data_IF_457768018053
#
_entry.id   IF_457768018053
#
_cell.length_a   1.000
_cell.length_b   1.000
_cell.length_c   1.000
_cell.angle_alpha   90.00
_cell.angle_beta   90.00
_cell.angle_gamma   90.00
#
_symmetry.space_group_name_H-M   'P 1'
#
loop_
_entity.id
_entity.type
_entity.pdbx_description
1 polymer ?
#
# COMPACT_ATOMS: atom_id res chain seq x y z
N UNK A 1 29.64 11.72 -0.58
CA UNK A 1 28.58 12.83 0.06
C UNK A 1 27.05 12.47 0.60
N UNK A 2 27.25 12.25 1.61
CA UNK A 2 26.44 11.16 2.50
C UNK A 2 25.15 12.02 3.14
N UNK A 3 23.86 11.29 3.27
CA UNK A 3 22.82 11.25 3.71
C UNK A 3 21.91 11.66 2.65
N UNK A 4 21.25 10.98 2.09
CA UNK A 4 19.40 10.96 1.94
C UNK A 4 18.36 10.60 2.44
N UNK A 5 18.83 9.76 3.47
CA UNK A 5 18.05 9.20 4.31
C UNK A 5 18.10 10.40 5.67
N UNK A 6 16.56 10.59 6.06
CA UNK A 6 16.31 11.28 7.24
C UNK A 6 15.68 10.60 8.54
N UNK A 7 16.20 9.96 9.35
CA UNK A 7 15.41 9.67 10.58
C UNK A 7 14.31 9.99 10.71
N UNK A 8 12.92 9.63 11.22
CA UNK A 8 11.96 10.00 11.96
C UNK A 8 11.18 9.15 12.91
N UNK A 9 10.36 9.77 13.89
CA UNK A 9 9.82 9.39 14.58
C UNK A 9 8.55 8.93 13.98
N UNK A 10 7.46 8.13 15.18
CA UNK A 10 6.07 8.05 14.52
C UNK A 10 5.68 8.86 14.06
N UNK A 11 5.74 10.41 15.16
CA UNK A 11 5.06 11.87 15.23
C UNK A 11 5.45 12.76 13.50
N UNK A 12 6.90 11.97 13.31
CA UNK A 12 7.51 12.87 12.04
C UNK A 12 7.04 12.21 10.21
N UNK A 13 6.54 11.24 10.77
CA UNK A 13 5.69 10.68 9.43
C UNK A 13 4.64 11.86 8.86
N UNK A 14 4.61 12.02 7.39
CA UNK A 14 3.23 12.65 7.00
C UNK A 14 2.15 12.35 7.58
N UNK A 15 1.21 12.85 8.53
CA UNK A 15 0.05 12.38 8.92
C UNK A 15 -1.07 12.59 7.69
N UNK A 16 -1.37 11.86 7.50
CA UNK A 16 -2.77 11.82 6.04
C UNK A 16 -1.94 12.38 4.35
N UNK A 17 -2.69 11.44 3.60
CA UNK A 17 -2.58 11.65 2.45
C UNK A 17 -3.49 13.13 2.30
N UNK A 18 -3.09 14.36 1.92
CA UNK A 18 -4.22 15.04 1.57
C UNK A 18 -5.10 14.72 0.52
N UNK A 19 -6.07 14.99 1.33
CA UNK A 19 -7.76 14.68 0.94
C UNK A 19 -8.14 16.00 -0.31
N UNK A 20 -7.44 14.94 -1.36
CA UNK A 20 -7.75 15.80 -2.91
C UNK A 20 -8.35 14.69 -3.12
N UNK A 21 -10.30 14.89 -3.29
CA UNK A 21 -10.55 14.69 -4.25
C UNK A 21 -10.25 13.14 -4.96
N UNK A 22 -10.79 11.72 -4.60
CA UNK A 22 -11.57 10.23 -4.93
C UNK A 22 -12.47 11.17 -5.87
N UNK A 23 -12.28 11.71 -6.89
CA UNK A 23 -12.65 11.27 -8.38
C UNK A 23 -12.30 12.21 -9.50
N UNK A 24 -11.34 11.85 -9.51
CA UNK A 24 -11.07 12.05 -11.41
C UNK A 24 -10.39 10.75 -11.88
N UNK A 25 -11.04 10.21 -12.45
CA UNK A 25 -10.63 9.09 -13.60
C UNK A 25 -9.62 8.59 -14.15
N UNK A 26 -9.43 7.46 -13.37
CA UNK A 26 -8.07 6.79 -14.06
C UNK A 26 -8.15 6.48 -15.55
N UNK A 27 -7.87 7.03 -16.46
CA UNK A 27 -7.77 6.75 -18.30
C UNK A 27 -7.11 5.38 -18.14
N UNK A 28 -8.00 4.48 -18.36
CA UNK A 28 -7.50 3.49 -18.59
C UNK A 28 -7.10 3.52 -19.95
N UNK A 29 -5.61 3.81 -20.58
CA UNK A 29 -5.44 3.72 -22.10
C UNK A 29 -5.65 2.27 -22.81
N UNK A 30 -6.18 2.07 -23.67
CA UNK A 30 -6.59 0.98 -24.37
C UNK A 30 -5.76 1.00 -25.71
N UNK A 31 -4.60 0.32 -25.52
CA UNK A 31 -4.00 -0.37 -26.60
C UNK A 31 -5.02 -0.77 -28.10
N UNK A 32 -4.56 -0.45 -29.30
CA UNK A 32 -5.83 -0.25 -30.43
C UNK A 32 -5.87 -1.84 -30.65
N UNK A 33 -7.25 -2.51 -31.15
CA UNK A 33 -7.90 -2.93 -32.39
C UNK A 33 -7.73 -4.75 -32.38
N UNK A 34 -9.25 -5.33 -33.06
CA UNK A 34 -10.37 -4.23 -33.33
C UNK A 34 -11.67 -4.92 -33.52
N UNK A 35 -12.74 -4.54 -33.31
CA UNK A 35 -13.89 -4.86 -32.92
C UNK A 35 -14.43 -6.78 -33.59
N UNK A 36 -15.13 -7.14 -32.44
CA UNK A 36 -16.17 -8.00 -32.55
C UNK A 36 -16.83 -7.75 -31.51
N UNK A 37 -18.32 -7.21 -32.11
CA UNK A 37 -19.45 -7.44 -31.49
C UNK A 37 -20.01 -8.50 -30.61
N UNK A 38 -20.29 -8.95 -29.03
CA UNK A 38 -20.94 -9.90 -29.07
C UNK A 38 -21.46 -9.61 -27.16
N UNK A 39 -22.91 -8.63 -27.23
CA UNK A 39 -24.16 -8.65 -26.15
C UNK A 39 -23.87 -9.58 -25.63
N UNK A 40 -24.23 -9.71 -23.87
CA UNK A 40 -23.87 -10.55 -22.94
C UNK A 40 -25.64 -10.20 -22.93
N UNK A 41 -26.76 -11.24 -22.91
CA UNK A 41 -27.76 -11.55 -22.53
C UNK A 41 -28.39 -10.74 -20.94
N UNK A 42 -29.86 -10.15 -21.08
CA UNK A 42 -30.29 -9.57 -19.51
C UNK A 42 -30.15 -10.60 -18.21
N UNK A 43 -29.34 -10.05 -17.47
CA UNK A 43 -29.81 -10.70 -16.07
C UNK A 43 -29.20 -9.55 -15.09
N UNK A 44 -29.20 -8.58 -14.85
CA UNK A 44 -29.56 -7.38 -13.88
C UNK A 44 -30.43 -6.56 -14.25
N UNK A 45 -31.87 -6.70 -14.16
CA UNK A 45 -32.97 -5.97 -14.15
C UNK A 45 -33.49 -5.77 -12.91
N UNK A 46 -32.46 -5.86 -11.82
CA UNK A 46 -33.41 -6.15 -10.41
C UNK A 46 -33.02 -5.32 -9.34
N UNK A 47 -31.86 -4.47 -9.46
CA UNK A 47 -31.62 -3.59 -8.84
C UNK A 47 -31.70 -1.92 -9.01
N UNK A 48 -32.98 -1.70 -9.53
CA UNK A 48 -33.42 -0.42 -9.74
C UNK A 48 -35.00 -0.71 -9.00
N UNK A 49 -35.13 -0.72 -8.04
CA UNK A 49 -35.46 0.33 -6.93
C UNK A 49 -35.46 0.73 -5.45
N UNK A 50 -34.44 1.47 -5.28
CA UNK A 50 -34.36 1.79 -3.87
C UNK A 50 -33.75 3.44 -3.93
N UNK A 51 -33.96 4.16 -5.59
CA UNK A 51 -33.46 5.44 -5.82
C UNK A 51 -35.16 6.59 -5.84
N UNK A 52 -36.25 5.94 -5.29
CA UNK A 52 -37.65 6.82 -5.85
C UNK A 52 -38.11 6.73 -4.44
N UNK A 53 -37.76 6.94 -3.10
CA UNK A 53 -38.10 7.18 -2.43
C UNK A 53 -37.65 8.54 -1.41
N UNK A 54 -37.37 9.38 -2.07
CA UNK A 54 -37.32 10.74 -1.68
C UNK A 54 -37.53 12.39 -2.79
N UNK A 55 -38.48 11.73 -3.70
CA UNK A 55 -39.29 13.12 -4.56
C UNK A 55 -40.72 12.84 -4.07
N UNK A 56 -41.36 12.58 -2.89
CA UNK A 56 -43.08 13.22 -2.70
C UNK A 56 -42.77 13.83 -1.46
N UNK A 57 -42.40 14.85 -1.56
CA UNK A 57 -43.20 16.02 -0.34
C UNK A 57 -43.52 17.33 -1.59
N UNK A 58 -45.22 17.15 -1.45
CA UNK A 58 -45.49 18.12 -2.64
C UNK A 58 -45.83 19.25 -1.96
N UNK A 59 -45.43 20.77 -2.41
CA UNK A 59 -45.55 21.85 -1.96
C UNK A 59 -47.14 22.07 -1.75
N UNK A 60 -47.58 22.81 -0.12
CA UNK A 60 -48.78 23.24 -0.14
C UNK A 60 -47.81 24.86 1.02
N UNK A 61 -48.26 25.65 0.20
CA UNK A 61 -47.39 27.11 0.42
C UNK A 61 -48.42 27.92 1.58
N UNK A 62 -47.90 28.34 2.28
CA UNK A 62 -48.85 29.81 2.86
C UNK A 62 -47.84 31.11 2.18
N UNK A 63 -48.51 32.23 1.92
CA UNK A 63 -48.12 33.59 1.40
C UNK A 63 -46.85 33.99 2.33
N UNK A 64 -46.08 34.35 1.86
CA UNK A 64 -44.92 35.28 1.93
C UNK A 64 -44.57 35.53 3.79
N UNK A 65 -43.49 36.20 4.31
CA UNK A 65 -42.15 36.66 3.32
C UNK A 65 -40.89 36.15 3.94
N UNK A 66 -40.06 35.92 2.77
CA UNK A 66 -38.56 35.79 2.16
C UNK A 66 -37.48 35.37 3.34
N UNK A 67 -36.99 33.87 3.57
CA UNK A 67 -36.05 33.52 4.49
C UNK A 67 -34.79 33.71 3.62
N UNK A 68 -33.56 34.49 4.09
CA UNK A 68 -32.20 34.25 3.52
C UNK A 68 -31.59 33.38 2.90
N UNK A 69 -31.31 33.62 1.79
CA UNK A 69 -30.13 32.21 0.80
C UNK A 69 -29.01 31.76 0.88
N UNK A 70 -28.66 32.29 2.15
CA UNK A 70 -27.10 31.93 2.51
C UNK A 70 -27.78 30.96 3.92
N UNK A 71 -28.54 30.52 4.53
CA UNK A 71 -29.07 29.62 5.90
C UNK A 71 -29.57 28.41 5.06
N UNK A 72 -29.92 28.04 3.69
CA UNK A 72 -30.60 26.82 3.05
C UNK A 72 -29.37 26.32 2.79
N UNK A 73 -28.53 26.92 1.98
CA UNK A 73 -27.21 26.27 1.38
C UNK A 73 -26.14 25.63 2.44
N UNK A 74 -26.29 25.91 3.56
CA UNK A 74 -25.17 25.33 4.60
C UNK A 74 -26.13 24.43 5.18
N UNK A 75 -27.42 24.01 5.10
CA UNK A 75 -28.09 22.47 5.55
C UNK A 75 -27.64 21.70 4.94
N UNK A 76 -28.12 22.24 3.29
CA UNK A 76 -27.67 21.10 2.54
C UNK A 76 -26.05 20.61 2.15
N UNK A 77 -25.49 21.47 2.28
CA UNK A 77 -24.12 20.75 2.47
C UNK A 77 -23.41 19.91 3.50
N UNK A 78 -23.66 20.62 4.73
CA UNK A 78 -23.16 19.08 5.64
C UNK A 78 -24.18 17.85 5.42
N UNK A 79 -25.49 17.83 4.66
CA UNK A 79 -25.79 16.25 4.73
C UNK A 79 -25.04 15.76 3.35
N UNK A 80 -24.96 16.02 2.76
CA UNK A 80 -23.91 15.69 1.70
C UNK A 80 -22.68 15.11 1.98
N UNK A 81 -22.27 15.77 2.77
CA UNK A 81 -20.74 15.50 3.03
C UNK A 81 -20.67 14.35 4.51
N UNK A 82 -22.34 14.35 4.84
CA UNK A 82 -22.79 12.84 6.27
C UNK A 82 -23.15 11.83 5.10
N UNK A 83 -23.58 12.41 3.78
CA UNK A 83 -24.26 11.16 2.87
C UNK A 83 -22.66 10.14 2.07
N UNK A 84 -21.70 11.58 1.84
CA UNK A 84 -20.38 10.85 1.32
C UNK A 84 -19.55 9.66 2.18
N UNK A 85 -19.70 10.24 3.52
CA UNK A 85 -19.02 10.00 4.54
C UNK A 85 -19.30 8.33 5.15
N UNK A 86 -20.83 8.13 5.21
CA UNK A 86 -21.33 7.21 5.52
C UNK A 86 -21.33 6.32 4.29
N UNK A 87 -21.34 6.53 3.11
CA UNK A 87 -21.22 5.88 2.13
C UNK A 87 -20.00 4.87 1.80
N UNK A 88 -18.53 6.15 2.08
CA UNK A 88 -17.26 5.55 2.03
C UNK A 88 -17.08 4.69 3.23
N UNK A 89 -17.99 5.00 4.22
CA UNK A 89 -17.68 3.96 5.57
C UNK A 89 -18.29 2.73 5.16
N UNK A 90 -19.45 2.62 4.68
CA UNK A 90 -20.45 1.57 4.08
C UNK A 90 -19.42 0.72 3.13
N UNK A 91 -18.48 1.30 2.31
CA UNK A 91 -17.76 0.53 1.34
C UNK A 91 -16.58 0.14 1.83
N UNK A 92 -16.15 1.00 2.85
CA UNK A 92 -15.10 0.11 3.54
C UNK A 92 -15.73 -1.08 4.74
N UNK A 93 -16.62 -0.86 5.23
CA UNK A 93 -17.07 -1.99 6.17
C UNK A 93 -17.52 -3.17 5.40
N UNK A 94 -18.05 -2.81 4.25
CA UNK A 94 -18.75 -4.15 3.16
C UNK A 94 -17.35 -4.73 1.99
N UNK A 95 -16.56 -3.71 2.53
CA UNK A 95 -14.93 -4.35 2.04
C UNK A 95 -14.23 -5.44 3.03
N UNK A 96 -14.68 -4.66 3.98
CA UNK A 96 -14.06 -5.86 5.23
C UNK A 96 -14.69 -7.12 5.79
N UNK A 97 -16.32 -7.12 5.17
CA UNK A 97 -16.64 -7.94 5.79
C UNK A 97 -16.86 -9.04 4.45
N UNK A 98 -17.25 -8.57 3.07
CA UNK A 98 -17.08 -9.42 2.20
C UNK A 98 -15.50 -9.94 1.84
N UNK A 99 -14.80 -10.06 2.81
CA UNK A 99 -13.15 -10.72 3.20
C UNK A 99 -13.12 -11.40 4.15
N UNK A 100 -14.61 -11.46 5.27
CA UNK A 100 -14.74 -12.37 6.21
C UNK A 100 -15.82 -13.48 5.68
N UNK A 101 -17.06 -13.14 4.85
CA UNK A 101 -18.14 -14.33 4.62
C UNK A 101 -18.07 -15.00 3.57
N UNK A 102 -16.77 -15.28 2.79
CA UNK A 102 -16.39 -16.39 1.29
C UNK A 102 -15.79 -16.84 1.51
N UNK A 103 -16.09 -17.92 3.19
CA UNK A 103 -15.23 -19.48 3.14
C UNK A 103 -16.29 -20.29 3.02
N UNK A 104 -17.17 -20.54 2.09
CA UNK A 104 -18.11 -21.33 2.19
C UNK A 104 -18.59 -21.98 0.71
N UNK A 105 -17.65 -22.66 0.36
CA UNK A 105 -18.60 -24.06 -0.78
C UNK A 105 -18.21 -22.42 -2.71
N UNK A 106 -17.26 -23.40 -2.92
CA UNK A 106 -17.58 -23.96 -4.35
C UNK A 106 -17.84 -22.53 -5.87
N UNK A 107 -17.06 -21.64 -5.81
CA UNK A 107 -17.33 -20.80 -7.31
C UNK A 107 -15.87 -20.07 -7.86
N UNK A 108 -15.00 -20.01 -8.16
CA UNK A 108 -13.76 -19.59 -8.96
C UNK A 108 -13.24 -19.07 -8.02
N UNK A 109 -11.63 -18.83 -7.64
CA UNK A 109 -11.01 -18.04 -6.97
C UNK A 109 -11.02 -16.86 -8.10
N UNK A 110 -11.55 -15.45 -7.44
CA UNK A 110 -10.89 -13.81 -7.56
C UNK A 110 -10.14 -13.99 -6.70
N UNK A 111 -8.64 -14.10 -7.23
CA UNK A 111 -7.26 -13.93 -6.71
C UNK A 111 -7.16 -12.84 -5.77
N UNK A 112 -7.09 -13.01 -4.44
CA UNK A 112 -6.68 -11.89 -3.81
C UNK A 112 -5.48 -11.05 -4.49
N UNK A 113 -5.49 -9.43 -4.60
CA UNK A 113 -4.06 -8.83 -5.02
C UNK A 113 -2.80 -8.86 -4.35
N UNK A 114 -2.87 -9.23 -3.36
CA UNK A 114 -1.99 -8.84 -2.12
C UNK A 114 -1.29 -10.45 -2.31
N UNK A 115 -0.25 -10.42 -2.78
CA UNK A 115 0.89 -11.82 -2.39
C UNK A 115 1.13 -11.96 -0.97
N UNK A 116 0.35 -12.82 -0.10
CA UNK A 116 1.34 -12.70 1.47
C UNK A 116 2.04 -13.98 0.70
N UNK A 117 2.91 -13.91 1.95
CA UNK A 117 4.21 -14.81 2.02
C UNK A 117 3.65 -16.49 2.50
N UNK A 118 4.07 -17.10 1.70
CA UNK A 118 3.95 -18.99 2.24
C UNK A 118 4.14 -18.88 3.64
N UNK A 119 3.23 -19.57 4.22
CA UNK A 119 3.11 -20.43 5.41
C UNK A 119 3.98 -21.81 5.42
N UNK A 120 4.49 -22.18 3.94
CA UNK A 120 5.26 -23.22 3.96
C UNK A 120 6.15 -23.23 3.39
N UNK A 121 7.62 -23.50 4.27
CA UNK A 121 8.93 -23.48 4.22
C UNK A 121 9.65 -22.10 4.06
N UNK A 122 10.39 -21.82 4.82
CA UNK A 122 11.64 -20.29 4.71
C UNK A 122 12.23 -20.82 4.52
N UNK A 123 12.14 -21.00 2.62
CA UNK A 123 12.99 -21.13 1.45
C UNK A 123 13.78 -20.00 0.89
N UNK A 124 13.07 -19.20 1.51
CA UNK A 124 13.75 -17.50 0.76
C UNK A 124 14.47 -16.46 1.98
N UNK A 125 14.33 -17.07 3.29
CA UNK A 125 15.17 -16.16 3.79
C UNK A 125 16.22 -17.16 4.67
N UNK A 126 17.36 -16.79 4.38
CA UNK A 126 18.60 -17.30 4.86
C UNK A 126 19.28 -16.54 5.80
N UNK A 127 19.81 -17.81 6.79
CA UNK A 127 21.08 -16.31 7.94
C UNK A 127 22.23 -16.62 7.49
N UNK A 128 23.27 -15.97 6.77
CA UNK A 128 24.05 -15.74 6.90
C UNK A 128 25.51 -14.82 7.91
N UNK A 129 25.67 -15.97 9.49
CA UNK A 129 26.15 -15.52 10.56
C UNK A 129 25.48 -14.69 11.06
N UNK A 130 25.93 -13.25 11.32
CA UNK A 130 24.75 -12.39 12.47
C UNK A 130 23.89 -11.81 11.33
N UNK A 131 23.57 -11.93 10.13
CA UNK A 131 23.08 -11.51 9.05
C UNK A 131 21.66 -12.18 8.57
N UNK A 132 20.72 -11.67 8.64
CA UNK A 132 19.46 -12.10 8.29
C UNK A 132 19.18 -11.67 6.99
N UNK A 133 19.12 -12.19 5.68
CA UNK A 133 19.02 -11.73 4.35
C UNK A 133 17.27 -12.70 4.35
N UNK A 134 16.28 -11.51 3.70
CA UNK A 134 14.84 -11.72 3.15
C UNK A 134 15.26 -11.35 1.33
N UNK A 135 14.67 -12.72 1.06
CA UNK A 135 14.07 -12.69 -0.56
C UNK A 135 12.87 -12.20 -0.55
N UNK A 136 12.79 -11.39 -1.85
CA UNK A 136 11.55 -10.78 -2.38
C UNK A 136 10.79 -11.72 -2.63
N UNK A 137 11.00 -12.74 -2.57
CA UNK A 137 9.92 -13.69 -2.70
C UNK A 137 9.33 -14.36 -1.32
N UNK A 138 9.62 -13.89 -0.59
CA UNK A 138 8.67 -13.79 1.30
C UNK A 138 8.75 -12.88 1.07
N UNK A 139 8.24 -11.37 0.69
CA UNK A 139 7.87 -10.22 0.71
C UNK A 139 6.55 -9.97 0.94
N UNK A 140 5.79 -9.43 1.56
CA UNK A 140 4.54 -9.33 1.52
C UNK A 140 4.20 -8.03 0.39
N UNK A 141 3.56 -8.00 -0.71
CA UNK A 141 3.69 -6.76 -1.95
C UNK A 141 2.64 -6.89 -2.36
N UNK A 142 1.49 -5.24 -2.30
CA UNK A 142 0.50 -5.04 -2.88
C UNK A 142 0.39 -5.18 -4.14
N UNK A 143 -0.75 -5.66 -4.83
CA UNK A 143 -0.27 -6.14 -6.45
C UNK A 143 0.74 -6.75 -6.49
N UNK A 144 1.14 -7.24 -6.15
CA UNK A 144 2.89 -8.39 -6.21
C UNK A 144 2.63 -9.52 -7.03
N UNK A 145 0.99 -10.48 -7.14
CA UNK A 145 0.78 -11.46 -7.92
C UNK A 145 0.21 -10.72 -9.27
N UNK A 146 0.19 -9.47 -9.61
CA UNK A 146 -0.51 -9.08 -10.59
C UNK A 146 0.88 -8.53 -11.90
N UNK A 147 0.72 -9.75 -12.47
CA UNK A 147 1.91 -9.27 -13.87
C UNK A 147 1.78 -7.92 -14.57
N UNK A 148 1.06 -7.28 -14.03
CA UNK A 148 0.82 -5.71 -14.74
C UNK A 148 1.29 -4.50 -14.17
N UNK A 149 1.69 -4.76 -12.91
CA UNK A 149 2.41 -3.71 -11.95
C UNK A 149 3.96 -4.37 -11.29
N UNK A 150 3.60 -5.63 -10.58
CA UNK A 150 4.99 -6.40 -10.42
C UNK A 150 5.40 -7.56 -11.82
N UNK A 151 6.89 -7.72 -11.79
CA UNK A 151 7.44 -8.58 -12.05
C UNK A 151 8.33 -9.37 -11.13
N UNK A 152 8.24 -10.84 -10.78
CA UNK A 152 8.70 -11.47 -9.76
C UNK A 152 9.83 -12.52 -10.54
N UNK A 153 10.54 -12.06 -10.36
CA UNK A 153 11.50 -13.23 -11.15
C UNK A 153 12.55 -14.20 -9.99
N UNK A 154 11.52 -16.04 -10.00
CA UNK A 154 11.76 -16.10 -8.86
C UNK A 154 13.18 -17.16 -9.22
N UNK A 155 13.93 -17.25 -10.21
CA UNK A 155 15.25 -17.93 -10.15
C UNK A 155 16.32 -16.98 -10.20
N UNK A 156 15.67 -15.56 -10.73
CA UNK A 156 16.89 -14.32 -9.70
C UNK A 156 16.53 -14.20 -8.34
N UNK A 157 15.26 -14.08 -8.11
CA UNK A 157 14.85 -13.99 -6.95
C UNK A 157 14.97 -12.34 -6.97
N UNK A 158 14.00 -11.89 -8.12
CA UNK A 158 13.93 -10.36 -7.64
C UNK A 158 12.63 -9.77 -7.54
N UNK A 159 12.22 -8.82 -7.25
CA UNK A 159 11.09 -8.17 -7.53
C UNK A 159 10.86 -6.81 -8.62
N UNK A 160 10.58 -7.08 -9.46
CA UNK A 160 10.47 -5.12 -10.48
C UNK A 160 9.18 -4.80 -10.12
N UNK A 161 9.53 -3.41 -9.82
CA UNK A 161 7.90 -2.64 -10.07
C UNK A 161 7.55 -2.22 -11.71
N UNK A 162 6.77 -2.72 -11.84
CA UNK A 162 6.18 -1.99 -13.50
C UNK A 162 5.46 -0.59 -13.49
N UNK A 163 4.88 -0.46 -12.40
CA UNK A 163 4.28 0.38 -12.17
C UNK A 163 3.42 0.35 -11.11
N UNK A 164 2.97 1.21 -10.52
CA UNK A 164 2.13 1.74 -9.55
C UNK A 164 1.82 3.45 -9.25
N UNK A 165 0.57 3.36 -8.64
CA UNK A 165 0.61 5.12 -7.81
C UNK A 165 0.34 4.21 -6.73
N UNK A 166 0.10 3.82 -6.10
CA UNK A 166 0.70 2.95 -4.18
C UNK A 166 1.29 2.05 -4.34
N UNK A 167 3.03 2.42 -3.70
CA UNK A 167 3.86 1.23 -3.25
C UNK A 167 3.39 0.84 -1.67
N UNK A 168 3.40 -0.20 -1.54
CA UNK A 168 3.44 -0.93 -0.57
C UNK A 168 4.41 -2.14 -0.56
N UNK A 169 5.20 -2.59 0.43
CA UNK A 169 6.29 -3.47 0.40
C UNK A 169 6.50 -3.67 1.62
N UNK A 170 5.77 -4.92 2.44
CA UNK A 170 6.36 -5.37 3.53
C UNK A 170 6.72 -6.58 3.90
N UNK A 171 7.26 -7.09 5.16
CA UNK A 171 7.92 -8.57 5.29
C UNK A 171 8.30 -8.28 6.79
N UNK A 172 8.47 -9.64 7.36
CA UNK A 172 8.51 -10.14 8.76
C UNK A 172 10.08 -11.27 8.84
N UNK A 173 10.05 -11.21 9.76
CA UNK A 173 11.50 -11.88 9.76
C UNK A 173 10.94 -12.79 11.81
N UNK A 174 11.16 -13.60 12.00
CA UNK A 174 10.95 -14.35 13.48
C UNK A 174 12.44 -13.98 14.22
N UNK A 175 11.92 -13.04 15.26
CA UNK A 175 13.00 -12.73 16.71
C UNK A 175 14.00 -13.74 16.90
N UNK A 176 13.65 -15.13 17.22
CA UNK A 176 14.33 -16.28 17.25
C UNK A 176 15.59 -16.20 16.46
N UNK A 177 15.48 -15.39 14.93
CA UNK A 177 16.44 -15.65 14.07
C UNK A 177 17.73 -14.74 14.54
N UNK A 178 17.01 -13.60 15.38
CA UNK A 178 17.85 -12.95 16.09
C UNK A 178 18.70 -12.67 16.77
N UNK A 179 19.36 -11.98 17.91
CA UNK A 179 19.91 -12.32 19.12
C UNK A 179 18.85 -10.98 19.91
N UNK A 180 18.18 -11.16 20.89
CA UNK A 180 18.12 -10.62 22.14
C UNK A 180 18.94 -9.27 22.15
N UNK A 181 18.46 -8.18 22.76
CA UNK A 181 18.57 -6.61 23.61
C UNK A 181 19.87 -6.62 22.30
N UNK A 182 19.84 -6.57 21.22
CA UNK A 182 21.06 -6.18 20.16
C UNK A 182 20.33 -5.20 19.59
N UNK A 183 21.25 -4.75 18.60
CA UNK A 183 21.01 -3.37 17.78
C UNK A 183 21.48 -3.55 16.52
N UNK A 184 20.67 -3.95 15.39
CA UNK A 184 20.84 -4.28 13.93
C UNK A 184 20.12 -2.81 13.42
N UNK A 185 20.39 -2.79 11.71
CA UNK A 185 20.46 -2.42 11.07
C UNK A 185 19.19 -2.35 9.66
N UNK A 186 18.46 -2.21 9.48
CA UNK A 186 17.80 -2.56 8.19
C UNK A 186 18.02 -1.62 6.78
N UNK A 187 18.14 -2.72 5.97
CA UNK A 187 18.62 -2.31 4.66
C UNK A 187 17.76 -2.90 2.89
N UNK A 188 17.18 -2.41 2.63
CA UNK A 188 16.99 -2.83 1.32
C UNK A 188 17.80 -2.60 0.37
N UNK A 189 18.59 -3.98 -0.49
CA UNK A 189 19.65 -3.61 -1.63
C UNK A 189 18.34 -3.70 -2.50
N UNK A 190 18.12 -2.36 -3.56
CA UNK A 190 17.83 -1.86 -4.36
C UNK A 190 18.61 -1.89 -5.67
N UNK A 191 17.58 -1.83 -6.96
CA UNK A 191 18.53 -1.27 -8.24
C UNK A 191 17.10 0.11 -8.71
N UNK A 192 17.35 0.77 -9.60
CA UNK A 192 16.71 1.75 -10.49
C UNK A 192 17.55 1.58 -12.07
N UNK A 193 16.56 0.99 -12.29
CA UNK A 193 16.41 1.04 -14.15
C UNK A 193 16.46 2.37 -14.32
N UNK A 194 16.95 2.24 -15.60
CA UNK A 194 17.53 3.34 -16.71
C UNK A 194 16.12 4.15 -17.17
N UNK A 195 15.20 3.58 -17.05
CA UNK A 195 13.65 4.27 -17.28
C UNK A 195 13.04 4.09 -16.13
N UNK A 196 13.48 4.10 -15.03
CA UNK A 196 12.59 4.38 -13.90
C UNK A 196 11.95 6.00 -13.73
N UNK A 197 11.07 6.03 -13.50
CA UNK A 197 9.89 7.32 -13.59
C UNK A 197 9.31 7.20 -12.08
N UNK A 198 8.52 8.59 -11.59
CA UNK A 198 7.69 8.88 -10.84
C UNK A 198 7.94 9.58 -9.97
N UNK A 199 9.13 9.36 -9.46
CA UNK A 199 10.14 9.51 -7.84
C UNK A 199 10.65 10.34 -7.82
N UNK A 200 10.03 11.83 -8.26
CA UNK A 200 11.23 13.02 -8.09
C UNK A 200 9.66 13.42 -7.62
N UNK A 201 10.30 14.22 -6.17
CA UNK A 201 9.81 15.06 -4.96
C UNK A 201 8.12 13.89 -4.42
N UNK A 202 8.58 12.66 -4.15
CA UNK A 202 7.89 11.26 -3.84
C UNK A 202 9.07 10.64 -2.48
N UNK A 203 9.10 10.85 -1.37
CA UNK A 203 9.67 10.03 -0.74
C UNK A 203 9.34 8.81 -0.11
N UNK A 204 9.63 7.94 -0.26
CA UNK A 204 9.83 6.62 0.07
C UNK A 204 10.37 6.12 1.75
N UNK A 205 9.28 6.00 2.70
CA UNK A 205 9.37 5.57 3.50
C UNK A 205 9.52 3.95 3.87
N UNK A 206 10.32 4.09 4.75
CA UNK A 206 11.34 2.45 4.94
C UNK A 206 10.81 2.86 6.80
N UNK A 207 10.33 1.87 7.29
CA UNK A 207 9.58 1.52 8.87
C UNK A 207 10.21 -0.02 9.16
N UNK A 208 10.48 0.13 10.34
CA UNK A 208 11.17 -1.36 11.19
C UNK A 208 10.31 -1.66 12.76
N UNK A 209 9.25 -2.62 12.90
CA UNK A 209 8.70 -2.44 14.49
C UNK A 209 9.46 -4.00 14.49
N UNK A 210 10.56 -3.63 15.82
CA UNK A 210 10.20 -5.03 16.54
C UNK A 210 9.48 -5.28 17.95
N UNK A 211 8.98 -6.58 17.38
CA UNK A 211 7.82 -6.51 18.02
C UNK A 211 6.31 -6.78 18.21
N UNK A 212 5.47 -7.55 18.45
CA UNK A 212 3.94 -7.13 18.38
C UNK A 212 3.40 -6.46 19.70
N UNK A 213 2.75 -5.81 19.41
CA UNK A 213 2.17 -5.07 20.71
C UNK A 213 2.51 -3.27 20.99
N UNK A 214 3.31 -2.46 20.43
CA UNK A 214 3.76 -1.30 20.62
C UNK A 214 3.47 -0.50 19.02
N UNK A 215 2.73 -0.23 18.55
CA UNK A 215 2.58 0.47 17.70
C UNK A 215 3.30 2.10 17.43
N UNK A 216 3.73 2.78 18.64
CA UNK A 216 4.45 3.48 19.27
C UNK A 216 6.40 3.89 18.79
N UNK A 217 6.86 2.29 18.84
CA UNK A 217 8.34 2.02 18.94
C UNK A 217 8.32 1.81 17.47
N UNK A 218 7.65 2.04 16.15
CA UNK A 218 8.53 2.10 15.29
C UNK A 218 9.64 3.10 14.67
N UNK A 219 10.71 2.41 14.06
CA UNK A 219 11.53 3.34 13.71
C UNK A 219 11.39 3.72 12.27
N UNK A 220 11.95 4.77 11.60
CA UNK A 220 11.57 5.10 10.23
C UNK A 220 12.47 5.76 9.63
N UNK A 221 12.75 5.85 8.41
CA UNK A 221 13.37 6.50 7.46
C UNK A 221 12.59 7.51 6.20
N UNK A 222 12.83 8.34 5.59
CA UNK A 222 12.34 8.82 4.55
C UNK A 222 13.79 8.96 3.74
N UNK A 223 13.79 8.54 2.46
CA UNK A 223 14.36 8.07 1.34
C UNK A 223 14.33 8.68 -0.13
N UNK A 224 14.66 9.40 -0.59
CA UNK A 224 14.36 10.18 -1.95
C UNK A 224 15.31 9.22 -3.20
N UNK A 225 14.75 7.95 -3.49
CA UNK A 225 14.48 7.67 -4.83
C UNK A 225 15.49 8.36 -6.00
N UNK A 226 14.62 9.62 -5.95
CA UNK A 226 14.86 10.49 -7.34
C UNK A 226 16.71 10.39 -7.56
N UNK A 227 17.22 10.42 -6.02
CA UNK A 227 18.77 10.87 -5.82
C UNK A 227 19.75 9.06 -6.24
N UNK A 228 19.17 8.02 -6.19
CA UNK A 228 19.65 7.02 -6.28
C UNK A 228 20.05 6.92 -7.91
N UNK A 229 21.36 6.49 -8.15
CA UNK A 229 21.65 6.28 -9.52
C UNK A 229 21.32 4.94 -10.42
N UNK A 230 20.53 5.62 -11.77
CA UNK A 230 20.09 4.16 -12.49
C UNK A 230 21.23 3.72 -13.16
N UNK A 231 20.59 2.28 -13.32
CA UNK A 231 21.83 1.19 -13.78
C UNK A 231 21.16 -0.33 -13.58
N UNK A 232 21.26 -1.21 -14.07
CA UNK A 232 20.44 -2.41 -13.89
C UNK A 232 22.10 -3.51 -12.97
N UNK A 233 23.46 -2.94 -12.94
CA UNK A 233 24.05 -3.84 -12.25
C UNK A 233 24.20 -2.88 -11.23
N UNK A 234 23.72 -1.91 -10.17
CA UNK A 234 24.43 -0.63 -9.48
C UNK A 234 23.04 -0.90 -8.22
N UNK A 235 23.54 -1.58 -7.20
CA UNK A 235 23.06 -1.89 -6.31
C UNK A 235 23.23 -0.64 -5.23
N UNK A 236 22.13 -0.66 -4.27
CA UNK A 236 22.32 0.85 -3.47
C UNK A 236 21.57 -0.11 -2.23
N UNK A 237 22.48 0.62 -0.84
CA UNK A 237 21.21 0.27 -0.18
C UNK A 237 20.69 1.01 0.89
N UNK A 238 19.63 1.03 0.74
CA UNK A 238 18.57 1.97 1.67
C UNK A 238 17.60 1.75 2.70
N UNK A 239 17.05 2.50 3.32
CA UNK A 239 18.19 3.42 3.93
C UNK A 239 19.21 3.25 4.68
N UNK A 240 20.47 4.18 4.69
CA UNK A 240 21.62 3.74 5.48
C UNK A 240 22.11 3.96 7.27
N UNK A 241 21.01 4.61 7.53
CA UNK A 241 20.70 4.88 8.80
C UNK A 241 19.91 3.98 9.66
N UNK A 242 18.91 3.10 9.47
CA UNK A 242 17.54 3.27 9.96
C UNK A 242 18.36 1.35 11.09
N UNK A 243 18.38 2.06 12.15
CA UNK A 243 18.66 1.10 13.28
C UNK A 243 17.60 0.67 14.01
N UNK A 244 18.03 -0.23 14.63
CA UNK A 244 16.31 -0.71 15.95
C UNK A 244 17.22 -1.58 16.81
N UNK A 245 16.49 -1.68 17.99
CA UNK A 245 17.16 -2.80 18.69
C UNK A 245 15.48 -3.50 19.20
N UNK A 246 16.14 -5.20 19.27
CA UNK A 246 15.52 -6.61 19.66
C UNK A 246 15.06 -6.48 21.41
N UNK A 247 13.92 -6.01 21.75
CA UNK A 247 13.41 -6.60 22.92
C UNK A 247 14.46 -7.78 23.41
N UNK A 248 14.32 -7.43 24.46
CA UNK A 248 15.19 -8.76 25.55
C UNK A 248 14.18 -10.02 25.94
N UNK A 249 12.96 -10.01 25.80
CA UNK A 249 11.78 -11.13 26.14
C UNK A 249 10.95 -11.69 25.44
N UNK A 250 11.48 -11.78 23.86
CA UNK A 250 10.17 -12.12 22.93
C UNK A 250 11.01 -13.58 21.97
N UNK A 251 10.68 -14.60 22.37
CA UNK A 251 11.62 -15.37 21.71
C UNK A 251 10.37 -15.88 20.39
N UNK A 252 9.22 -15.87 21.12
CA UNK A 252 7.87 -16.16 19.80
C UNK A 252 7.36 -14.68 18.82
N UNK A 253 8.57 -13.28 18.95
CA UNK A 253 8.03 -12.44 18.19
C UNK A 253 8.30 -12.51 17.19
N UNK A 254 7.91 -11.61 16.17
CA UNK A 254 8.34 -10.85 15.20
C UNK A 254 8.76 -9.53 14.35
N UNK A 255 10.06 -9.21 13.98
CA UNK A 255 10.27 -7.91 13.62
C UNK A 255 9.65 -7.69 12.18
N UNK A 256 8.79 -6.87 12.23
CA UNK A 256 8.02 -6.22 10.93
C UNK A 256 8.67 -5.27 10.26
N UNK A 257 8.94 -4.99 8.70
CA UNK A 257 9.56 -3.86 7.98
C UNK A 257 8.66 -3.62 6.92
N UNK A 258 8.55 -2.48 6.27
CA UNK A 258 8.04 -1.84 5.60
C UNK A 258 8.91 -1.00 4.39
N UNK A 259 8.42 -0.70 2.88
CA UNK A 259 8.88 0.16 2.33
C UNK A 259 7.15 1.02 1.46
N UNK A 260 7.33 2.02 1.56
CA UNK A 260 5.96 2.84 1.73
C UNK A 260 6.16 4.16 0.74
N UNK A 261 5.10 4.83 -0.21
CA UNK A 261 4.82 5.60 -1.05
C UNK A 261 3.39 5.55 -1.18
N UNK A 262 2.54 6.52 -0.87
CA UNK A 262 1.48 6.15 -1.06
C UNK A 262 0.46 7.73 -1.05
N UNK A 263 1.69 8.54 -0.74
CA UNK A 263 0.84 9.89 -0.33
C UNK A 263 0.86 10.71 -1.79
N UNK A 264 1.93 10.65 -3.01
CA UNK A 264 1.48 11.05 -4.22
C UNK A 264 1.29 10.09 -4.74
N UNK A 265 0.15 10.27 -5.20
CA UNK A 265 -0.96 9.58 -6.55
C UNK A 265 -0.53 9.33 -7.99
N UNK A 266 0.97 9.72 -8.05
CA UNK A 266 1.61 9.75 -9.23
C UNK A 266 1.89 8.57 -9.85
N UNK A 267 2.28 7.76 -10.91
CA UNK A 267 2.26 6.38 -11.45
C UNK A 267 3.95 6.54 -11.10
N UNK A 268 4.49 5.63 -10.35
CA UNK A 268 5.89 5.65 -10.42
C UNK A 268 6.51 3.99 -10.92
N UNK A 269 7.99 3.52 -11.37
CA UNK A 269 7.75 2.41 -11.99
C UNK A 269 9.37 2.42 -12.03
N UNK A 270 10.02 0.98 -12.13
CA UNK A 270 11.76 1.12 -12.59
C UNK A 270 12.33 0.53 -11.45
N UNK A 271 11.61 0.73 -9.89
CA UNK A 271 12.10 -0.02 -8.71
C UNK A 271 12.49 -1.14 -9.01
N UNK A 272 13.92 -2.06 -8.45
CA UNK A 272 13.73 -3.41 -8.41
C UNK A 272 14.38 -3.61 -6.89
N UNK A 273 13.56 -4.68 -6.14
CA UNK A 273 14.13 -4.97 -4.82
C UNK A 273 14.75 -6.32 -5.20
N UNK A 274 16.51 -6.45 -4.63
CA UNK A 274 17.13 -7.73 -5.07
C UNK A 274 16.90 -8.35 -3.40
N UNK A 275 16.70 -7.77 -2.49
CA UNK A 275 17.04 -8.15 -1.26
C UNK A 275 16.51 -7.27 -0.24
N UNK A 276 15.89 -8.33 1.21
CA UNK A 276 16.26 -7.26 2.23
C UNK A 276 17.13 -7.46 2.74
N UNK A 277 18.19 -6.96 4.62
CA UNK A 277 19.19 -7.25 4.96
C UNK A 277 18.95 -6.57 6.31
N UNK A 278 18.76 -7.42 7.44
CA UNK A 278 18.94 -7.14 8.85
C UNK A 278 20.47 -7.47 9.19
N UNK A 279 21.35 -6.68 9.75
CA UNK A 279 22.87 -6.90 10.12
C UNK A 279 22.95 -6.53 11.25
N UNK A 280 23.72 -7.13 12.41
CA UNK A 280 24.21 -6.60 13.35
C UNK A 280 24.55 -5.55 13.25
N UNK A 281 24.82 -4.55 14.53
CA UNK A 281 25.73 -3.26 14.18
C UNK A 281 26.91 -3.38 15.17
#
# INVERSE_FOLDING_TARGET
MDSSSRILTSSGLPLRPPVLLLCQVFPFRPCHTPSLLRTPSSSFAHLLPMLHLFFSAKSAAPQNPQPNQSCIHSFTHQKFIIIIYLSLYALYTYWQLFHQEHLGSTVGAMASPHRKNSSIAHEGTSKVGDEVIVSPLELDIVWGEDSRYWHIDRNRRIAELKQVCWLHVGGRVKMKDLHPDTKYKLEFKIRMKKDAFGWNNSPVYIGVKPGEGNERNGVWASVDLSRIETGEQKISSIPSCLEFTTPSDVADGEVSFILLEIWKLGWKGGLVIDEVVISKV
#
